data_IF_501602868220
#
_entry.id   IF_501602868220
#
_cell.length_a   1.000
_cell.length_b   1.000
_cell.length_c   1.000
_cell.angle_alpha   90.00
_cell.angle_beta   90.00
_cell.angle_gamma   90.00
#
_symmetry.space_group_name_H-M   'P 1'
#
loop_
_entity.id
_entity.type
_entity.pdbx_description
1 polymer ?
#
# COMPACT_ATOMS: atom_id res chain seq x y z
N UNK A 1 -17.32 45.42 -32.84
CA UNK A 1 -18.26 44.81 -33.96
C UNK A 1 -17.39 44.14 -35.03
N UNK A 2 -17.62 43.39 -35.51
CA UNK A 2 -16.77 42.76 -36.19
C UNK A 2 -15.80 43.08 -37.74
N UNK A 3 -15.10 42.19 -37.98
CA UNK A 3 -15.12 41.07 -39.17
C UNK A 3 -13.72 40.29 -39.41
N UNK A 4 -14.40 39.22 -39.94
CA UNK A 4 -13.60 37.69 -39.94
C UNK A 4 -13.16 37.70 -41.25
N UNK A 5 -11.81 36.61 -41.45
CA UNK A 5 -11.56 35.82 -42.31
C UNK A 5 -11.69 36.11 -43.69
N UNK A 6 -10.40 36.25 -44.52
CA UNK A 6 -9.69 35.65 -45.88
C UNK A 6 -8.44 35.06 -45.92
N UNK A 7 -8.58 33.71 -45.44
CA UNK A 7 -7.93 32.62 -46.55
C UNK A 7 -6.58 32.66 -46.57
N UNK A 8 -6.21 31.49 -45.84
CA UNK A 8 -6.27 30.38 -46.02
C UNK A 8 -5.32 30.47 -46.86
N UNK A 9 -3.49 29.86 -46.71
CA UNK A 9 -2.62 29.24 -47.72
C UNK A 9 -1.65 28.93 -47.30
N UNK A 10 -1.46 27.81 -46.80
CA UNK A 10 -0.05 27.00 -46.96
C UNK A 10 0.81 27.05 -45.74
N UNK A 11 1.03 26.68 -45.08
CA UNK A 11 2.10 25.32 -43.77
C UNK A 11 1.30 24.54 -43.28
N UNK A 12 1.08 23.43 -43.50
CA UNK A 12 2.12 22.15 -43.50
C UNK A 12 1.85 21.82 -42.05
N UNK A 13 1.28 21.11 -41.80
CA UNK A 13 1.55 19.34 -41.69
C UNK A 13 2.08 19.23 -40.33
N UNK A 14 1.91 18.38 -39.63
CA UNK A 14 1.87 16.90 -39.47
C UNK A 14 2.29 17.58 -37.74
N UNK A 15 1.97 17.24 -36.51
CA UNK A 15 2.70 16.19 -35.30
C UNK A 15 1.36 15.57 -34.51
N UNK A 16 1.08 14.30 -34.27
CA UNK A 16 0.70 13.64 -33.35
C UNK A 16 -0.29 13.84 -32.45
N UNK A 17 -1.32 13.79 -32.71
CA UNK A 17 -2.47 13.14 -31.58
C UNK A 17 -2.33 12.34 -30.95
N UNK A 18 -1.69 12.30 -29.89
CA UNK A 18 -1.52 11.14 -28.53
C UNK A 18 -2.77 11.18 -28.29
N UNK A 19 -3.10 9.83 -28.81
CA UNK A 19 -4.14 8.56 -28.64
C UNK A 19 -3.13 7.93 -27.62
N UNK A 20 -3.31 8.34 -26.69
CA UNK A 20 -3.53 7.59 -25.36
C UNK A 20 -4.12 6.14 -25.51
N UNK A 21 -3.77 4.67 -26.11
CA UNK A 21 -4.13 3.86 -25.79
C UNK A 21 -4.51 3.37 -23.89
N UNK A 22 -5.89 3.64 -24.15
CA UNK A 22 -6.86 3.46 -22.77
C UNK A 22 -7.45 1.99 -22.94
N UNK A 23 -5.88 1.40 -22.99
CA UNK A 23 -6.21 -0.60 -22.90
C UNK A 23 -7.04 -0.85 -21.72
N UNK A 24 -7.98 -0.71 -21.37
CA UNK A 24 -9.10 -1.31 -20.39
C UNK A 24 -9.22 -2.70 -20.95
N UNK A 25 -8.70 -3.78 -21.38
CA UNK A 25 -9.06 -4.94 -21.68
C UNK A 25 -8.77 -6.01 -20.46
N UNK A 26 -9.85 -6.17 -19.55
CA UNK A 26 -10.38 -6.80 -18.74
C UNK A 26 -10.32 -8.34 -19.10
N UNK A 27 -8.78 -9.48 -18.50
CA UNK A 27 -9.04 -10.48 -18.94
C UNK A 27 -7.69 -11.32 -19.04
N UNK A 28 -7.39 -12.16 -18.37
CA UNK A 28 -6.11 -12.78 -17.82
C UNK A 28 -4.60 -11.74 -17.12
N UNK A 29 -5.27 -11.15 -15.90
CA UNK A 29 -4.64 -10.85 -15.04
C UNK A 29 -4.45 -11.49 -13.88
N UNK A 30 -3.75 -12.73 -14.18
CA UNK A 30 -3.10 -13.72 -13.04
C UNK A 30 -1.75 -13.92 -13.28
N UNK A 31 -1.02 -14.45 -14.47
CA UNK A 31 0.27 -14.55 -15.14
C UNK A 31 1.22 -13.30 -15.15
N UNK A 32 0.48 -12.14 -15.51
CA UNK A 32 1.24 -10.73 -16.03
C UNK A 32 1.33 -10.14 -15.15
N UNK A 33 1.21 -9.82 -13.75
CA UNK A 33 1.33 -9.42 -12.36
C UNK A 33 2.79 -10.29 -11.46
N UNK A 34 3.07 -11.14 -12.09
CA UNK A 34 4.71 -11.83 -11.92
C UNK A 34 5.52 -11.81 -12.34
N UNK A 35 5.18 -11.42 -13.73
CA UNK A 35 6.57 -10.51 -14.23
C UNK A 35 6.30 -8.68 -14.28
N UNK A 36 5.99 -8.18 -13.09
CA UNK A 36 5.89 -7.05 -13.24
C UNK A 36 6.44 -6.48 -11.58
N UNK A 37 6.40 -7.74 -10.96
CA UNK A 37 6.78 -7.48 -9.55
C UNK A 37 8.68 -8.28 -9.79
N UNK A 38 9.25 -8.95 -10.55
CA UNK A 38 10.31 -9.38 -10.66
C UNK A 38 11.55 -8.36 -10.39
N UNK A 39 12.08 -8.39 -9.13
CA UNK A 39 13.51 -7.45 -8.97
C UNK A 39 14.70 -7.96 -9.65
N UNK A 40 14.43 -9.37 -9.67
CA UNK A 40 16.13 -9.67 -10.46
C UNK A 40 16.49 -8.99 -11.14
N UNK A 41 17.87 -8.78 -11.22
CA UNK A 41 19.18 -8.81 -12.59
C UNK A 41 19.22 -9.43 -13.51
N UNK A 42 19.26 -10.97 -13.09
CA UNK A 42 19.68 -12.11 -14.11
C UNK A 42 18.42 -12.91 -14.17
N UNK A 43 18.68 -13.38 -15.64
CA UNK A 43 17.76 -14.69 -16.20
C UNK A 43 17.31 -15.62 -15.66
N UNK A 44 18.49 -15.85 -14.65
CA UNK A 44 17.94 -17.44 -13.30
C UNK A 44 17.38 -16.62 -12.49
N UNK A 45 17.88 -15.71 -11.76
CA UNK A 45 16.68 -15.07 -11.13
C UNK A 45 15.55 -15.01 -11.16
N UNK A 46 15.35 -14.06 -12.00
CA UNK A 46 13.99 -14.16 -13.00
C UNK A 46 12.91 -15.33 -13.04
N UNK A 47 13.98 -16.28 -13.72
CA UNK A 47 12.68 -17.40 -13.77
C UNK A 47 12.67 -18.18 -12.48
N UNK A 48 13.59 -18.20 -11.54
CA UNK A 48 13.14 -18.69 -9.89
C UNK A 48 12.28 -17.95 -9.29
N UNK A 49 12.67 -16.75 -9.63
CA UNK A 49 11.37 -15.79 -8.88
C UNK A 49 9.69 -15.90 -9.35
N UNK A 50 9.86 -16.09 -11.08
CA UNK A 50 8.96 -16.62 -11.49
C UNK A 50 7.91 -18.19 -11.36
N UNK A 51 9.01 -18.69 -10.83
CA UNK A 51 8.87 -20.43 -11.07
C UNK A 51 9.19 -20.90 -9.58
N UNK A 52 8.77 -20.44 -8.42
CA UNK A 52 9.51 -20.81 -6.65
C UNK A 52 9.68 -22.14 -6.66
N UNK A 53 8.62 -23.10 -7.24
CA UNK A 53 8.38 -24.38 -6.98
C UNK A 53 9.45 -24.81 -7.61
N UNK A 54 9.99 -24.80 -8.38
CA UNK A 54 10.88 -25.22 -9.85
C UNK A 54 11.67 -24.81 -9.69
N UNK A 55 12.87 -24.48 -9.37
CA UNK A 55 14.15 -23.49 -9.72
C UNK A 55 15.15 -24.50 -10.40
N UNK A 56 15.14 -25.77 -10.43
CA UNK A 56 15.72 -26.72 -11.53
C UNK A 56 15.07 -26.81 -12.79
N UNK A 57 14.04 -25.91 -12.68
CA UNK A 57 13.23 -25.99 -14.18
C UNK A 57 14.62 -24.62 -15.24
N UNK A 58 14.71 -23.43 -14.46
CA UNK A 58 15.62 -22.23 -14.81
C UNK A 58 17.00 -22.67 -15.20
N UNK A 59 17.41 -24.01 -14.84
CA UNK A 59 18.91 -24.38 -15.20
C UNK A 59 19.97 -24.15 -14.43
N UNK A 60 19.50 -24.78 -13.33
CA UNK A 60 20.08 -24.70 -11.61
C UNK A 60 20.03 -26.24 -11.49
N UNK A 61 21.02 -26.52 -11.25
CA UNK A 61 21.41 -27.74 -10.48
C UNK A 61 20.80 -27.80 -9.01
N UNK A 62 20.15 -28.94 -8.80
CA UNK A 62 20.04 -29.53 -7.05
C UNK A 62 20.54 -28.25 -6.31
N UNK A 63 21.92 -28.41 -6.23
CA UNK A 63 22.80 -27.92 -5.05
C UNK A 63 22.10 -26.57 -5.18
N UNK A 64 22.08 -25.90 -6.51
CA UNK A 64 21.85 -24.47 -6.35
C UNK A 64 20.57 -24.29 -6.11
N UNK A 65 19.69 -24.76 -6.57
CA UNK A 65 18.38 -24.85 -6.27
C UNK A 65 17.86 -24.79 -4.94
N UNK A 66 18.65 -25.76 -4.29
CA UNK A 66 18.74 -25.59 -2.63
C UNK A 66 19.10 -24.38 -2.34
N UNK A 67 20.53 -23.65 -2.55
CA UNK A 67 20.80 -22.44 -2.80
C UNK A 67 19.93 -21.12 -2.78
N UNK A 68 19.65 -21.21 -3.46
CA UNK A 68 18.50 -19.55 -3.80
C UNK A 68 17.47 -20.43 -3.05
N UNK A 69 16.51 -21.38 -2.53
CA UNK A 69 15.55 -21.15 -2.19
C UNK A 69 15.73 -20.80 -0.59
N UNK A 70 16.85 -21.51 -0.31
CA UNK A 70 17.23 -21.18 0.69
C UNK A 70 17.46 -19.93 1.30
N UNK A 71 18.38 -19.29 0.44
CA UNK A 71 18.04 -17.67 0.45
C UNK A 71 17.04 -16.24 0.77
N UNK A 72 15.73 -17.18 -0.32
CA UNK A 72 14.91 -16.62 -0.03
C UNK A 72 14.26 -16.80 1.07
N UNK A 73 14.12 -18.03 1.62
CA UNK A 73 13.38 -18.41 3.12
C UNK A 73 14.06 -17.55 3.86
N UNK A 74 14.79 -17.24 4.28
CA UNK A 74 15.97 -16.36 5.07
C UNK A 74 15.69 -14.92 5.12
N UNK A 75 15.24 -14.79 3.80
CA UNK A 75 15.47 -13.19 3.52
C UNK A 75 13.34 -13.44 3.45
N UNK A 76 12.70 -13.88 3.48
CA UNK A 76 11.03 -13.86 3.88
C UNK A 76 10.98 -13.94 5.28
N UNK A 77 12.01 -14.76 6.17
CA UNK A 77 12.01 -14.52 7.29
C UNK A 77 12.31 -13.70 8.54
N UNK A 78 13.52 -13.07 7.55
CA UNK A 78 13.92 -11.75 8.06
C UNK A 78 13.07 -10.92 8.14
N UNK A 79 12.50 -10.38 6.72
CA UNK A 79 11.23 -9.63 6.43
C UNK A 79 9.94 -9.66 7.86
N UNK A 80 9.69 -10.98 7.83
CA UNK A 80 8.55 -11.18 9.07
C UNK A 80 9.06 -10.83 10.32
N UNK A 81 10.31 -11.40 10.51
CA UNK A 81 10.69 -10.65 12.16
C UNK A 81 10.95 -9.23 12.10
N UNK A 82 11.14 -8.30 11.14
CA UNK A 82 10.89 -7.26 10.75
C UNK A 82 10.03 -6.52 11.19
N UNK A 83 8.78 -6.73 10.54
CA UNK A 83 7.48 -6.83 10.74
C UNK A 83 6.81 -6.79 11.77
N UNK A 84 7.70 -7.93 12.85
CA UNK A 84 7.29 -8.68 14.01
C UNK A 84 8.03 -7.80 14.98
N UNK A 85 9.07 -6.96 14.68
CA UNK A 85 9.74 -6.38 15.80
C UNK A 85 9.00 -5.04 15.84
N UNK A 86 8.54 -4.09 14.42
CA UNK A 86 7.85 -2.94 14.08
C UNK A 86 5.85 -3.42 14.82
N UNK A 87 5.81 -4.88 15.22
CA UNK A 87 4.57 -5.12 15.50
C UNK A 87 4.77 -4.95 17.28
N UNK A 88 5.83 -5.66 17.95
CA UNK A 88 5.91 -5.60 19.20
C UNK A 88 6.15 -4.42 19.85
N UNK A 89 6.81 -2.92 18.76
CA UNK A 89 6.68 -1.72 19.66
C UNK A 89 5.30 -1.19 19.89
N UNK A 90 4.50 -1.90 19.35
CA UNK A 90 2.96 -1.64 19.22
C UNK A 90 2.33 -2.11 20.92
N UNK A 91 2.93 -2.54 21.65
CA UNK A 91 2.84 -3.08 22.96
C UNK A 91 2.08 -2.38 23.81
N UNK A 92 1.75 -0.86 23.95
CA UNK A 92 1.09 -0.37 25.17
C UNK A 92 -0.65 -0.57 24.95
N UNK A 93 -1.35 -1.59 24.44
CA UNK A 93 -2.60 -1.53 24.23
C UNK A 93 -3.30 -0.01 24.06
N UNK A 94 -2.90 1.17 24.06
CA UNK A 94 -2.92 2.26 23.74
C UNK A 94 -3.87 2.62 22.42
N UNK A 95 -3.56 1.92 21.33
CA UNK A 95 -4.32 1.94 20.09
C UNK A 95 -5.32 1.37 20.23
N UNK A 96 -5.82 0.50 20.82
CA UNK A 96 -6.68 -0.33 20.54
C UNK A 96 -7.57 1.01 21.69
N UNK A 97 -6.82 1.25 22.91
CA UNK A 97 -7.92 2.03 23.89
C UNK A 97 -8.27 3.53 23.01
N UNK A 98 -7.83 4.28 22.59
CA UNK A 98 -7.76 5.71 21.72
C UNK A 98 -9.17 4.91 20.53
N UNK A 99 -8.95 3.73 19.97
CA UNK A 99 -10.13 3.77 19.51
C UNK A 99 -11.47 3.01 20.28
N UNK A 100 -11.39 2.58 20.94
CA UNK A 100 -12.42 1.88 21.42
C UNK A 100 -13.43 3.42 21.85
N UNK A 101 -12.46 4.41 22.68
CA UNK A 101 -12.90 5.57 23.17
C UNK A 101 -13.70 6.77 22.36
N UNK A 102 -12.85 6.46 21.26
CA UNK A 102 -13.41 7.52 20.10
C UNK A 102 -14.48 7.00 19.27
N UNK A 103 -14.66 5.65 19.31
CA UNK A 103 -16.21 5.21 19.22
C UNK A 103 -17.10 5.29 20.47
N UNK A 104 -17.06 5.53 21.44
CA UNK A 104 -17.41 5.49 22.47
C UNK A 104 -18.24 7.03 22.31
N UNK A 105 -17.21 7.85 22.10
CA UNK A 105 -17.51 9.51 22.06
C UNK A 105 -18.14 9.77 21.07
N UNK A 106 -18.15 9.44 19.69
CA UNK A 106 -18.28 9.55 18.65
C UNK A 106 -20.36 9.06 18.39
N UNK A 107 -20.37 7.51 19.32
CA UNK A 107 -21.76 7.19 18.58
C UNK A 107 -22.74 7.99 19.67
N UNK A 108 -21.88 9.27 20.58
CA UNK A 108 -23.21 9.74 21.35
C UNK A 108 -24.04 8.87 22.16
N UNK A 109 -24.09 7.68 22.47
CA UNK A 109 -25.28 7.09 23.49
C UNK A 109 -24.34 7.14 24.86
N UNK A 110 -25.80 6.89 25.47
CA UNK A 110 -25.68 7.28 27.36
C UNK A 110 -23.96 6.20 27.70
N UNK A 111 -23.25 6.86 28.01
CA UNK A 111 -23.19 8.44 28.85
C UNK A 111 -22.90 9.61 27.52
N UNK A 112 -23.50 11.00 27.87
CA UNK A 112 -23.00 11.97 27.00
C UNK A 112 -21.52 12.08 27.22
N UNK A 113 -20.86 12.52 25.81
CA UNK A 113 -19.57 12.99 25.56
C UNK A 113 -19.63 14.57 25.36
N UNK A 114 -18.52 14.98 25.99
CA UNK A 114 -17.76 16.76 26.05
C UNK A 114 -16.76 16.65 24.66
N UNK A 115 -16.44 17.88 24.32
CA UNK A 115 -15.50 18.01 23.36
C UNK A 115 -15.32 17.17 22.19
N UNK A 116 -14.41 18.02 21.17
CA UNK A 116 -14.25 17.37 19.84
C UNK A 116 -13.92 15.83 19.76
N UNK A 117 -14.53 14.88 19.58
CA UNK A 117 -14.45 13.60 19.60
C UNK A 117 -13.13 13.08 18.71
N UNK A 118 -13.34 13.79 17.51
CA UNK A 118 -12.04 13.17 15.91
C UNK A 118 -10.75 14.19 16.41
N UNK A 119 -10.63 15.59 16.88
CA UNK A 119 -9.53 16.26 17.83
C UNK A 119 -8.60 15.11 18.77
N UNK A 120 -9.61 15.17 20.04
CA UNK A 120 -9.36 14.04 20.81
C UNK A 120 -8.44 12.61 20.19
N UNK A 121 -8.93 11.83 19.35
CA UNK A 121 -8.70 10.87 18.74
C UNK A 121 -7.32 11.26 18.04
N UNK A 122 -7.07 12.09 17.41
CA UNK A 122 -5.75 12.95 16.77
C UNK A 122 -4.78 13.12 17.64
N UNK A 123 -5.26 13.52 19.43
CA UNK A 123 -4.43 13.70 20.22
C UNK A 123 -3.84 12.39 20.95
N UNK A 124 -4.75 11.48 20.96
CA UNK A 124 -4.40 10.18 21.39
C UNK A 124 -3.44 9.04 20.95
N UNK A 125 -3.65 9.38 19.23
CA UNK A 125 -2.14 8.81 18.14
C UNK A 125 -1.11 9.61 18.59
N UNK A 126 -0.92 10.77 18.91
CA UNK A 126 0.34 11.34 19.43
C UNK A 126 0.73 11.02 20.84
N UNK A 127 -0.05 11.27 21.55
CA UNK A 127 0.75 11.17 22.87
C UNK A 127 0.48 9.84 23.64
N UNK A 128 -0.30 8.73 22.98
CA UNK A 128 -0.26 7.61 23.12
C UNK A 128 -1.51 7.32 24.80
N UNK A 129 -2.60 8.76 24.36
CA UNK A 129 -2.95 8.72 25.88
C UNK A 129 -4.48 9.37 25.50
N UNK A 130 -5.73 9.18 25.75
CA UNK A 130 -6.64 9.86 25.35
C UNK A 130 -6.77 10.82 26.82
N UNK A 131 -7.34 12.11 26.05
CA UNK A 131 -7.46 13.46 27.05
C UNK A 131 -8.93 13.82 27.42
N UNK A 132 -9.02 13.13 28.79
CA UNK A 132 -9.81 13.07 29.44
C UNK A 132 -9.91 14.11 30.25
N UNK A 133 -9.39 15.26 30.31
CA UNK A 133 -9.52 16.65 30.40
C UNK A 133 -10.44 17.64 29.41
N UNK A 134 -10.20 17.04 28.02
CA UNK A 134 -10.58 17.78 26.77
C UNK A 134 -12.27 16.93 26.27
N UNK A 135 -11.65 15.84 26.23
CA UNK A 135 -12.52 14.43 25.91
C UNK A 135 -13.15 13.82 27.17
N UNK A 136 -14.13 13.66 27.91
CA UNK A 136 -15.05 13.15 29.14
C UNK A 136 -15.85 12.32 29.12
N UNK A 137 -16.93 11.70 29.54
CA UNK A 137 -17.73 11.53 29.83
C UNK A 137 -18.69 12.23 30.83
N UNK A 138 -19.47 13.02 30.39
CA UNK A 138 -20.35 13.46 31.33
C UNK A 138 -20.86 12.81 32.51
N UNK A 139 -20.30 13.76 33.66
CA UNK A 139 -20.90 12.74 35.20
C UNK A 139 -22.05 13.37 34.87
N UNK A 140 -23.31 12.51 34.79
CA UNK A 140 -25.02 12.69 35.15
C UNK A 140 -25.19 13.87 36.52
#
# INVERSE_FOLDING_TARGET
MPKLNIAISLLCLLTAVSLGCSSSATGTASRRDAYALASCTDTVSCCVQRNPAVPEACGLTASEAAAYTATMDAAMQHAQDKAKEEEDDAEDGWREHCTNTYVACRDQKKPRWDGDCYACFRYCEGQRQWPFELCNRRSR
#
